data_IF_329706658594
#
_entry.id   IF_329706658594
#
_cell.length_a   1.000
_cell.length_b   1.000
_cell.length_c   1.000
_cell.angle_alpha   90.00
_cell.angle_beta   90.00
_cell.angle_gamma   90.00
#
_symmetry.space_group_name_H-M   'P 1'
#
loop_
_entity.id
_entity.type
_entity.pdbx_description
1 polymer ?
#
# COMPACT_ATOMS: atom_id res chain seq x y z
N UNK A 1 -6.45 -37.58 27.15
CA UNK A 1 -5.94 -36.42 28.22
C UNK A 1 -7.13 -35.61 27.99
N UNK A 2 -6.71 -34.98 28.98
CA UNK A 2 -7.98 -33.75 28.69
C UNK A 2 -7.00 -32.55 27.51
N UNK A 3 -8.06 -32.24 26.76
CA UNK A 3 -7.89 -31.01 25.55
C UNK A 3 -8.28 -30.06 25.05
N UNK A 4 -9.49 -29.84 26.28
CA UNK A 4 -9.92 -28.95 26.41
C UNK A 4 -9.19 -26.89 26.54
N UNK A 5 -7.86 -27.15 26.81
CA UNK A 5 -6.87 -26.15 26.99
C UNK A 5 -6.47 -26.27 25.17
N UNK A 6 -6.68 -26.85 24.42
CA UNK A 6 -6.03 -26.54 23.12
C UNK A 6 -6.75 -25.58 22.21
N UNK A 7 -7.89 -25.03 22.43
CA UNK A 7 -8.77 -23.89 21.75
C UNK A 7 -9.28 -22.63 22.67
N UNK A 8 -8.88 -22.86 23.74
CA UNK A 8 -8.77 -21.64 24.95
C UNK A 8 -8.07 -20.64 24.84
N UNK A 9 -7.85 -19.60 25.97
CA UNK A 9 -7.28 -18.90 25.31
C UNK A 9 -5.45 -18.74 26.16
N UNK A 10 -4.71 -18.32 24.71
CA UNK A 10 -3.30 -18.65 24.83
C UNK A 10 -3.16 -18.08 25.70
N UNK A 11 -2.76 -17.17 26.78
CA UNK A 11 -2.30 -16.51 28.16
C UNK A 11 -2.74 -17.19 29.36
N UNK A 12 -3.06 -18.43 29.20
CA UNK A 12 -3.23 -19.19 30.51
C UNK A 12 -2.26 -20.01 30.69
N UNK A 13 -1.97 -20.74 32.05
CA UNK A 13 -1.11 -21.57 32.16
C UNK A 13 -1.53 -23.07 31.82
N UNK A 14 -2.73 -23.27 31.26
CA UNK A 14 -3.23 -24.76 31.04
C UNK A 14 -2.68 -24.72 29.66
N UNK A 15 -2.68 -23.69 28.76
CA UNK A 15 -2.24 -23.63 27.29
C UNK A 15 -0.33 -23.61 27.45
N UNK A 16 -0.06 -23.10 28.72
CA UNK A 16 1.52 -22.95 28.04
C UNK A 16 2.06 -24.24 28.63
N UNK A 17 1.30 -25.34 29.34
CA UNK A 17 1.82 -26.58 29.88
C UNK A 17 1.40 -27.64 29.17
N UNK A 18 0.30 -27.30 28.33
CA UNK A 18 0.07 -28.29 27.27
C UNK A 18 0.99 -28.60 26.03
N UNK A 19 1.20 -27.12 25.71
CA UNK A 19 2.41 -26.97 24.58
C UNK A 19 3.52 -27.17 24.77
N UNK A 20 3.58 -27.57 26.20
CA UNK A 20 4.86 -27.96 26.58
C UNK A 20 5.17 -29.41 26.62
N UNK A 21 3.89 -30.31 26.75
CA UNK A 21 3.51 -31.40 26.74
C UNK A 21 3.55 -31.70 25.57
N UNK A 22 2.78 -31.28 24.12
CA UNK A 22 2.91 -31.11 23.24
C UNK A 22 4.73 -31.67 22.65
N UNK A 23 5.36 -30.83 22.90
CA UNK A 23 7.02 -30.80 22.50
C UNK A 23 7.58 -31.59 23.40
N UNK A 24 6.93 -32.28 24.23
CA UNK A 24 8.22 -33.15 25.31
C UNK A 24 7.51 -34.45 23.80
N UNK A 25 6.13 -34.91 23.47
CA UNK A 25 5.40 -35.53 23.06
C UNK A 25 6.33 -36.13 21.72
N UNK A 26 6.59 -34.74 20.86
CA UNK A 26 7.32 -34.93 19.56
C UNK A 26 8.63 -35.02 19.88
N UNK A 27 9.31 -34.80 20.60
CA UNK A 27 10.58 -35.17 20.59
C UNK A 27 10.90 -36.56 21.19
N UNK A 28 9.88 -37.24 21.82
CA UNK A 28 9.66 -38.83 22.57
C UNK A 28 9.74 -39.54 21.30
N UNK A 29 9.05 -39.10 20.17
CA UNK A 29 8.24 -39.90 19.20
C UNK A 29 9.64 -39.70 18.22
N UNK A 30 10.22 -39.06 17.87
CA UNK A 30 11.93 -38.38 16.96
C UNK A 30 12.81 -39.20 17.61
N UNK A 31 13.28 -39.58 19.42
CA UNK A 31 13.71 -40.24 19.69
C UNK A 31 13.19 -41.97 19.25
N UNK A 32 12.28 -42.18 19.20
CA UNK A 32 11.78 -43.58 19.02
C UNK A 32 11.89 -44.27 17.52
N UNK A 33 11.36 -43.44 16.15
CA UNK A 33 11.14 -43.48 15.21
C UNK A 33 12.61 -42.95 14.52
N UNK A 34 13.20 -42.21 14.50
CA UNK A 34 14.54 -41.82 13.89
C UNK A 34 13.96 -40.51 13.02
N UNK A 35 12.75 -39.85 12.98
CA UNK A 35 12.58 -38.77 12.08
C UNK A 35 13.16 -37.54 12.21
N UNK A 36 13.78 -36.88 11.38
CA UNK A 36 14.66 -35.83 11.69
C UNK A 36 14.07 -34.39 11.55
N UNK A 37 12.49 -34.68 11.04
CA UNK A 37 11.74 -33.11 11.22
C UNK A 37 9.84 -33.39 11.49
N UNK A 38 9.91 -32.79 12.05
CA UNK A 38 8.35 -32.79 13.14
C UNK A 38 7.02 -31.71 12.25
N UNK A 39 6.21 -32.64 11.92
CA UNK A 39 5.04 -32.35 11.49
C UNK A 39 4.15 -31.51 12.16
N UNK A 40 4.50 -29.59 11.52
CA UNK A 40 3.74 -28.51 12.37
C UNK A 40 2.22 -28.27 12.82
N UNK A 41 1.91 -28.45 13.74
CA UNK A 41 0.30 -28.55 13.92
C UNK A 41 -0.34 -26.96 13.89
N UNK A 42 0.52 -25.95 13.55
CA UNK A 42 0.02 -24.80 14.02
C UNK A 42 -1.31 -24.58 12.66
N UNK A 43 -2.33 -23.64 12.81
CA UNK A 43 -3.17 -23.10 12.09
C UNK A 43 -2.74 -22.89 10.12
N UNK A 44 -1.49 -22.10 10.25
CA UNK A 44 -0.56 -21.75 9.19
C UNK A 44 0.30 -23.25 8.71
N UNK A 45 0.67 -24.43 9.42
CA UNK A 45 1.09 -24.79 8.57
C UNK A 45 -0.01 -26.62 8.47
N UNK A 46 -0.79 -26.70 9.45
CA UNK A 46 -2.09 -27.45 9.45
C UNK A 46 -1.40 -29.68 9.66
N UNK A 47 -0.28 -29.53 9.85
CA UNK A 47 0.29 -30.92 10.23
C UNK A 47 0.88 -31.05 8.58
N UNK A 48 0.75 -30.38 7.08
CA UNK A 48 1.44 -30.11 6.00
C UNK A 48 2.91 -30.09 5.32
N UNK A 49 3.16 -29.19 6.34
CA UNK A 49 4.59 -28.97 6.21
C UNK A 49 5.39 -29.08 7.51
N UNK A 50 6.93 -29.60 7.20
CA UNK A 50 7.73 -30.18 8.38
C UNK A 50 8.59 -28.71 9.04
N UNK A 51 9.00 -29.14 10.40
CA UNK A 51 10.15 -28.29 10.30
C UNK A 51 11.11 -29.22 11.66
N UNK A 52 12.46 -28.38 11.78
CA UNK A 52 13.84 -29.19 11.77
C UNK A 52 14.06 -29.01 13.39
N UNK A 53 12.91 -27.93 14.09
CA UNK A 53 13.21 -27.42 15.50
C UNK A 53 11.63 -27.73 16.45
N UNK A 54 11.60 -28.54 17.20
CA UNK A 54 10.46 -28.48 17.88
C UNK A 54 10.17 -27.27 18.72
N UNK A 55 11.04 -26.03 18.95
CA UNK A 55 11.14 -24.89 19.28
C UNK A 55 10.05 -24.01 18.65
N UNK A 56 10.38 -24.31 16.85
CA UNK A 56 9.57 -23.80 16.48
C UNK A 56 8.39 -24.41 16.09
N UNK A 57 7.94 -25.52 16.36
CA UNK A 57 6.55 -25.83 16.52
C UNK A 57 6.25 -24.96 17.68
N UNK A 58 6.48 -24.99 18.71
CA UNK A 58 6.25 -24.29 19.98
C UNK A 58 5.98 -22.75 19.81
N UNK A 59 6.59 -21.98 19.35
CA UNK A 59 6.74 -20.36 18.62
C UNK A 59 5.52 -20.32 17.63
N UNK A 60 5.08 -21.13 16.63
CA UNK A 60 4.14 -21.43 15.98
C UNK A 60 3.07 -21.65 16.28
N UNK A 61 2.96 -22.26 17.11
CA UNK A 61 1.78 -23.06 18.28
C UNK A 61 1.36 -21.55 19.07
N UNK A 62 1.93 -20.93 19.65
CA UNK A 62 1.59 -19.77 20.50
C UNK A 62 1.23 -18.62 19.23
N UNK A 63 1.62 -18.49 18.28
CA UNK A 63 1.39 -17.49 17.42
C UNK A 63 0.14 -17.55 16.99
N UNK A 64 0.15 -18.76 16.27
CA UNK A 64 -0.63 -19.07 15.31
C UNK A 64 -2.31 -19.62 15.64
N UNK A 65 -2.10 -20.98 17.01
CA UNK A 65 -2.82 -21.67 17.78
C UNK A 65 -2.53 -23.16 16.70
N UNK A 66 -3.70 -23.85 17.33
CA UNK A 66 -3.62 -25.25 16.48
C UNK A 66 -4.68 -25.67 15.51
N UNK A 67 -4.31 -25.98 14.09
CA UNK A 67 -5.05 -26.35 13.55
C UNK A 67 -6.68 -26.94 14.18
N UNK A 68 -7.45 -26.61 13.61
CA UNK A 68 -8.92 -26.87 13.98
C UNK A 68 -9.25 -28.37 14.08
N UNK A 69 -9.95 -28.61 14.61
CA UNK A 69 -9.69 -30.26 15.34
C UNK A 69 -8.89 -31.52 15.09
N UNK A 70 -8.10 -31.07 16.05
CA UNK A 70 -6.44 -31.59 15.62
C UNK A 70 -6.66 -31.56 17.38
N UNK A 71 -7.25 -32.80 17.76
CA UNK A 71 -7.29 -33.65 19.33
C UNK A 71 -6.16 -34.64 19.58
N UNK A 72 -6.12 -35.71 18.19
CA UNK A 72 -5.09 -36.21 18.55
C UNK A 72 -4.22 -35.93 17.74
N UNK A 73 -2.87 -36.49 18.54
CA UNK A 73 -1.34 -36.03 18.23
C UNK A 73 -0.52 -36.84 17.02
N UNK A 74 -1.40 -37.32 16.26
CA UNK A 74 -1.04 -38.78 15.38
C UNK A 74 0.36 -38.78 15.09
N UNK A 75 0.92 -37.20 14.31
CA UNK A 75 2.30 -37.21 14.14
C UNK A 75 3.21 -37.19 15.47
N UNK A 76 2.78 -37.50 16.37
CA UNK A 76 3.95 -37.56 17.66
C UNK A 76 3.41 -38.87 18.72
N UNK A 77 3.13 -39.71 17.93
CA UNK A 77 3.20 -41.29 18.44
C UNK A 77 1.31 -41.20 18.76
N UNK A 78 0.87 -40.51 18.94
CA UNK A 78 -0.20 -40.74 19.87
C UNK A 78 -1.13 -41.79 18.72
N UNK A 79 -1.87 -43.26 19.17
CA UNK A 79 -2.41 -43.97 18.49
C UNK A 79 -4.34 -43.62 18.64
N UNK A 80 -4.64 -43.16 17.74
CA UNK A 80 -6.15 -42.66 17.88
C UNK A 80 -6.27 -42.75 16.18
N UNK A 81 -7.83 -43.03 15.93
CA UNK A 81 -8.81 -43.00 14.80
C UNK A 81 -8.83 -41.81 14.07
N UNK A 82 -8.01 -40.73 13.46
CA UNK A 82 -8.00 -39.89 12.50
C UNK A 82 -9.13 -40.11 11.32
N UNK A 83 -10.22 -39.43 11.86
CA UNK A 83 -11.83 -39.06 10.24
C UNK A 83 -11.32 -38.11 9.36
N UNK A 84 -10.27 -38.17 8.70
CA UNK A 84 -9.59 -37.45 7.79
C UNK A 84 -9.85 -37.83 5.81
N UNK A 85 -10.63 -37.76 5.39
CA UNK A 85 -11.12 -38.16 4.02
C UNK A 85 -9.95 -38.72 3.03
N UNK A 86 -9.94 -39.81 3.02
CA UNK A 86 -9.37 -40.44 1.67
C UNK A 86 -9.83 -41.40 1.15
N UNK A 87 -10.63 -41.53 -0.38
CA UNK A 87 -10.32 -42.90 -1.05
C UNK A 87 -11.60 -42.79 -2.65
N UNK A 88 -10.42 -41.52 -3.14
CA UNK A 88 -10.40 -42.52 -4.36
C UNK A 88 -11.54 -43.49 -5.19
N UNK A 89 -11.49 -42.78 -6.58
CA UNK A 89 -11.52 -44.09 -8.13
C UNK A 89 -10.73 -43.36 -9.01
N UNK A 90 -10.07 -43.92 -9.61
CA UNK A 90 -9.15 -44.17 -10.40
C UNK A 90 -9.69 -44.20 -11.81
N UNK A 91 -9.79 -43.89 -13.37
CA UNK A 91 -8.72 -44.10 -13.66
C UNK A 91 -8.52 -43.57 -15.04
N UNK A 92 -8.32 -42.42 -16.06
CA UNK A 92 -7.70 -42.90 -17.01
C UNK A 92 -6.33 -41.50 -17.97
N UNK A 93 -5.43 -41.99 -18.20
CA UNK A 93 -3.92 -40.97 -18.31
C UNK A 93 -3.95 -40.51 -19.62
N UNK A 94 -3.17 -39.10 -19.63
CA UNK A 94 -2.23 -39.13 -19.99
C UNK A 94 -1.32 -37.78 -20.20
N UNK A 95 -0.36 -37.17 -19.63
CA UNK A 95 0.30 -36.51 -19.88
C UNK A 95 0.61 -34.74 -20.25
N UNK A 96 1.06 -34.17 -19.45
CA UNK A 96 1.73 -33.03 -19.84
C UNK A 96 1.54 -31.48 -20.57
N UNK A 97 1.26 -29.91 -19.70
CA UNK A 97 1.82 -29.31 -19.66
C UNK A 97 1.82 -27.81 -19.51
N UNK A 98 0.86 -27.76 -18.27
CA UNK A 98 1.40 -25.87 -17.87
C UNK A 98 1.03 -25.24 -18.16
N UNK A 99 0.01 -24.14 -17.46
CA UNK A 99 0.10 -22.51 -17.26
C UNK A 99 -1.14 -22.36 -18.07
N UNK A 100 -2.45 -21.28 -17.70
CA UNK A 100 -2.72 -20.81 -16.68
C UNK A 100 -3.90 -19.81 -17.16
N UNK A 101 -5.35 -19.75 -16.22
CA UNK A 101 -6.08 -18.90 -16.14
C UNK A 101 -7.12 -19.28 -14.61
N UNK A 102 -7.24 -18.55 -14.01
CA UNK A 102 -8.44 -17.96 -13.81
C UNK A 102 -9.27 -18.74 -12.85
N UNK A 103 -9.66 -17.81 -11.77
CA UNK A 103 -11.21 -17.21 -11.42
C UNK A 103 -12.26 -17.86 -10.95
N UNK A 104 -12.86 -17.30 -9.50
CA UNK A 104 -14.06 -17.72 -8.99
C UNK A 104 -14.86 -19.16 -8.53
N UNK A 105 -15.69 -19.35 -7.45
CA UNK A 105 -16.16 -18.37 -6.50
C UNK A 105 -17.03 -19.48 -5.29
N UNK A 106 -17.68 -18.83 -4.34
CA UNK A 106 -18.65 -19.45 -3.89
C UNK A 106 -18.46 -19.87 -2.40
N UNK A 107 -18.91 -18.58 -1.67
CA UNK A 107 -19.07 -18.79 0.00
C UNK A 107 -21.06 -19.33 -0.98
N UNK A 108 -21.58 -20.51 -0.72
CA UNK A 108 -23.30 -21.12 -1.00
C UNK A 108 -23.66 -20.18 0.98
N UNK A 109 -24.74 -19.13 0.76
CA UNK A 109 -25.89 -19.16 1.18
C UNK A 109 -26.16 -20.03 1.77
N UNK A 110 -27.21 -19.70 3.21
CA UNK A 110 -28.47 -19.14 3.85
C UNK A 110 -29.18 -17.81 4.12
N UNK A 111 -30.07 -17.88 3.43
CA UNK A 111 -31.06 -16.66 3.19
C UNK A 111 -31.39 -16.57 4.86
N UNK A 112 -31.64 -15.64 5.74
CA UNK A 112 -33.22 -15.21 6.39
C UNK A 112 -33.16 -13.41 6.71
N UNK A 113 -33.39 -12.80 6.10
CA UNK A 113 -33.95 -11.57 6.18
C UNK A 113 -33.61 -10.38 6.91
N UNK A 114 -33.50 -9.27 6.77
CA UNK A 114 -34.05 -7.83 7.25
C UNK A 114 -33.14 -7.28 8.46
N UNK A 115 -31.58 -6.99 8.97
CA UNK A 115 -31.59 -5.92 9.59
C UNK A 115 -30.36 -5.14 9.21
N UNK A 116 -30.44 -3.93 8.98
CA UNK A 116 -29.97 -2.92 8.44
C UNK A 116 -28.55 -2.94 9.72
N UNK A 117 -27.12 -2.76 9.26
CA UNK A 117 -26.01 -2.56 10.06
C UNK A 117 -25.10 -2.15 9.39
N UNK A 118 -25.05 -0.93 9.51
CA UNK A 118 -24.04 0.53 9.30
C UNK A 118 -22.63 -0.25 9.38
N UNK A 119 -22.17 -0.38 7.50
CA UNK A 119 -20.91 -0.74 7.16
C UNK A 119 -20.57 0.52 7.44
N UNK A 120 -19.37 0.95 8.49
CA UNK A 120 -19.23 2.06 8.14
C UNK A 120 -18.50 3.22 7.06
N UNK A 121 -19.22 4.32 7.22
CA UNK A 121 -18.92 5.40 6.59
C UNK A 121 -17.80 6.13 7.35
N UNK A 122 -16.38 5.58 7.28
CA UNK A 122 -15.54 5.88 7.13
C UNK A 122 -14.98 6.91 6.34
N UNK A 123 -15.85 8.28 6.45
CA UNK A 123 -15.33 9.37 5.45
C UNK A 123 -14.26 9.51 6.18
N UNK A 124 -13.00 9.21 5.13
CA UNK A 124 -12.09 9.70 5.59
C UNK A 124 -11.55 11.09 5.93
N UNK A 125 -12.02 11.87 7.27
CA UNK A 125 -11.66 13.14 7.99
C UNK A 125 -10.26 14.11 7.19
N UNK A 126 -9.58 13.44 6.69
CA UNK A 126 -8.33 13.91 5.62
C UNK A 126 -8.64 15.31 4.79
N UNK A 127 -9.82 15.28 4.12
CA UNK A 127 -10.64 16.91 3.91
C UNK A 127 -10.50 18.09 5.13
N UNK A 128 -10.97 17.70 6.14
CA UNK A 128 -11.36 18.58 7.24
C UNK A 128 -9.57 18.96 7.90
N UNK A 129 -8.38 18.15 7.85
CA UNK A 129 -6.97 18.14 7.90
C UNK A 129 -6.06 18.83 7.23
N UNK A 130 -6.87 18.64 5.56
CA UNK A 130 -6.42 19.58 4.45
C UNK A 130 -6.49 20.90 4.07
N UNK A 131 -7.90 21.19 5.15
CA UNK A 131 -8.14 22.56 4.62
C UNK A 131 -7.60 23.63 5.55
N UNK A 132 -6.56 23.38 6.34
CA UNK A 132 -5.79 24.48 6.82
C UNK A 132 -4.36 24.59 6.37
N UNK A 133 -4.22 24.20 5.01
CA UNK A 133 -2.68 24.26 4.69
C UNK A 133 -2.78 25.48 3.31
N UNK A 134 -3.12 26.70 3.85
CA UNK A 134 -2.66 27.86 2.99
C UNK A 134 -1.23 28.18 3.01
N UNK A 135 -0.39 29.01 2.47
CA UNK A 135 0.84 29.03 1.61
C UNK A 135 1.55 29.95 2.73
N UNK A 136 1.25 30.24 3.73
CA UNK A 136 1.50 31.26 5.20
C UNK A 136 1.99 29.80 6.28
N UNK A 137 1.57 28.81 5.76
CA UNK A 137 1.34 27.48 7.12
C UNK A 137 2.93 26.73 6.46
N UNK A 138 4.09 26.76 5.93
CA UNK A 138 4.48 25.89 5.67
C UNK A 138 5.36 25.96 6.46
N UNK A 139 6.22 27.25 6.82
CA UNK A 139 6.97 27.77 7.66
C UNK A 139 6.40 26.95 9.14
N UNK A 140 5.69 27.28 9.97
CA UNK A 140 4.77 26.59 11.10
C UNK A 140 4.58 24.69 11.16
N UNK A 141 4.55 24.47 9.99
CA UNK A 141 4.41 22.74 9.66
C UNK A 141 6.59 22.59 9.23
N UNK A 142 7.39 23.34 9.11
CA UNK A 142 8.53 22.97 9.46
C UNK A 142 9.13 23.29 11.02
N UNK A 143 8.76 23.77 11.36
CA UNK A 143 8.85 24.15 12.52
C UNK A 143 8.25 23.05 13.67
N UNK A 144 7.11 22.60 13.46
CA UNK A 144 6.35 21.51 14.14
C UNK A 144 7.47 19.94 14.01
N UNK A 145 7.63 20.23 12.85
CA UNK A 145 8.42 18.77 12.56
C UNK A 145 9.52 19.10 13.21
N UNK A 146 10.32 20.01 12.85
CA UNK A 146 11.80 20.22 13.57
C UNK A 146 11.74 20.61 14.89
N UNK A 147 10.84 20.79 15.69
CA UNK A 147 10.94 20.16 17.33
C UNK A 147 10.51 18.93 17.24
N UNK A 148 9.78 18.42 16.87
CA UNK A 148 9.43 17.20 16.73
C UNK A 148 10.42 15.88 16.64
N UNK A 149 11.60 16.80 15.50
CA UNK A 149 12.60 15.79 14.77
C UNK A 149 13.76 15.56 16.49
N UNK A 150 14.03 17.20 17.38
CA UNK A 150 14.67 16.98 17.96
C UNK A 150 14.22 17.06 19.59
N UNK A 151 12.81 16.90 19.27
CA UNK A 151 12.16 16.17 21.10
C UNK A 151 12.78 14.80 21.21
N UNK A 152 13.42 14.01 22.04
CA UNK A 152 13.52 12.99 22.46
C UNK A 152 12.16 12.22 22.62
N UNK A 153 11.86 10.82 22.45
CA UNK A 153 10.54 10.29 22.70
C UNK A 153 10.07 10.18 23.97
N UNK A 154 11.08 10.60 24.96
CA UNK A 154 11.04 10.17 26.41
C UNK A 154 12.40 11.08 27.15
N UNK A 155 12.08 11.16 28.28
CA UNK A 155 13.67 11.77 29.02
C UNK A 155 14.78 10.62 28.93
N UNK A 156 16.35 11.45 28.60
CA UNK A 156 17.32 10.86 28.34
C UNK A 156 17.34 9.74 27.59
N UNK A 157 16.22 8.99 26.16
CA UNK A 157 16.17 8.58 24.99
C UNK A 157 17.28 9.21 23.90
N UNK A 158 18.27 8.43 23.65
CA UNK A 158 19.08 9.36 22.59
C UNK A 158 18.96 8.46 21.46
N UNK A 159 18.10 7.16 21.59
CA UNK A 159 17.97 6.56 20.08
C UNK A 159 16.77 7.21 19.49
N UNK A 160 15.51 7.39 19.84
CA UNK A 160 14.29 7.93 19.22
C UNK A 160 14.02 8.81 19.73
N UNK A 161 13.78 10.29 18.65
CA UNK A 161 12.99 11.53 18.69
C UNK A 161 11.68 11.04 18.59
N UNK A 162 10.66 11.74 18.76
CA UNK A 162 9.25 11.89 18.85
C UNK A 162 8.81 11.91 16.98
N UNK A 163 9.48 12.44 16.31
CA UNK A 163 9.32 11.97 14.88
C UNK A 163 9.41 10.71 14.58
N UNK A 164 11.03 10.34 14.95
CA UNK A 164 11.52 9.12 14.38
C UNK A 164 11.05 7.72 15.09
N UNK A 165 10.25 7.90 16.33
CA UNK A 165 9.63 7.07 16.81
C UNK A 165 8.11 6.43 15.80
N UNK A 166 7.49 8.17 15.91
CA UNK A 166 6.24 7.58 15.06
C UNK A 166 6.11 7.28 13.85
N UNK A 167 7.32 7.66 13.29
CA UNK A 167 7.60 7.76 11.24
C UNK A 167 7.83 5.80 11.55
N UNK A 168 8.51 5.58 12.78
CA UNK A 168 8.86 3.93 12.37
C UNK A 168 7.62 3.44 12.86
N UNK A 169 6.77 3.33 13.25
CA UNK A 169 5.52 2.69 14.22
C UNK A 169 4.41 3.01 13.05
N UNK A 170 4.77 4.16 11.92
CA UNK A 170 3.82 4.17 11.14
C UNK A 170 4.11 3.44 9.95
N UNK A 171 5.43 3.09 9.66
CA UNK A 171 6.22 2.07 8.68
C UNK A 171 5.21 0.81 9.14
N UNK A 172 5.68 0.31 10.19
CA UNK A 172 5.01 -1.00 11.07
C UNK A 172 3.61 -0.92 10.15
N UNK A 173 2.72 -0.41 10.60
CA UNK A 173 1.40 0.06 10.89
C UNK A 173 1.40 -0.39 9.50
N UNK A 174 1.87 0.54 8.12
CA UNK A 174 1.45 0.59 6.83
C UNK A 174 1.95 -1.03 6.46
N UNK A 175 3.22 -1.13 6.99
CA UNK A 175 3.68 -2.60 6.02
C UNK A 175 3.22 -3.76 6.37
N UNK A 176 2.42 -3.91 7.82
CA UNK A 176 1.35 -5.22 8.53
C UNK A 176 0.05 -4.70 8.08
N UNK A 177 -0.34 -4.01 7.52
CA UNK A 177 -1.29 -3.95 6.94
C UNK A 177 -2.38 -3.85 8.44
N UNK A 178 -2.33 -2.68 9.74
CA UNK A 178 -2.84 -2.92 10.48
C UNK A 178 -3.98 -1.78 10.56
N UNK A 179 -5.02 -1.65 11.32
CA UNK A 179 -6.18 -0.71 11.18
C UNK A 179 -6.36 -0.03 11.80
N UNK A 180 -6.57 1.33 11.53
CA UNK A 180 -6.82 2.48 12.28
C UNK A 180 -7.15 2.49 13.95
N UNK A 181 -8.23 1.42 14.16
CA UNK A 181 -8.20 1.31 15.75
C UNK A 181 -6.99 0.18 16.90
N UNK A 182 -6.88 -0.95 15.93
CA UNK A 182 -5.97 -1.49 16.61
C UNK A 182 -4.28 -0.96 16.67
N UNK A 183 -4.14 -0.20 15.48
CA UNK A 183 -2.90 1.13 15.62
C UNK A 183 -3.19 2.04 16.86
N UNK A 184 -4.38 2.31 17.21
CA UNK A 184 -4.93 3.58 18.36
C UNK A 184 -4.37 3.00 19.85
N UNK A 185 -4.95 1.22 19.73
CA UNK A 185 -4.97 0.81 20.90
C UNK A 185 -3.10 0.36 21.19
N UNK A 186 -2.69 0.09 20.38
CA UNK A 186 -1.07 -0.03 19.93
C UNK A 186 -0.59 0.96 20.81
N UNK A 187 -0.64 2.11 20.11
CA UNK A 187 -0.09 3.39 20.70
C UNK A 187 -0.57 4.12 22.02
N UNK A 188 -1.81 3.77 22.65
CA UNK A 188 -2.02 3.93 23.76
C UNK A 188 -1.44 2.65 25.10
N UNK A 189 -1.00 1.25 24.66
CA UNK A 189 -0.06 0.62 25.21
C UNK A 189 0.76 0.80 25.07
N UNK A 190 1.93 1.34 24.26
CA UNK A 190 2.89 1.71 24.07
C UNK A 190 3.38 2.96 24.77
N UNK A 191 2.57 3.92 24.60
CA UNK A 191 2.52 5.20 25.74
C UNK A 191 2.76 4.60 26.74
N UNK A 192 1.79 3.97 27.56
CA UNK A 192 1.96 3.35 29.31
C UNK A 192 3.03 2.51 29.32
N UNK A 193 3.57 1.96 28.46
CA UNK A 193 5.06 1.12 28.77
C UNK A 193 5.89 1.99 28.69
N UNK A 194 6.24 2.95 28.18
CA UNK A 194 7.46 4.23 28.67
C UNK A 194 7.38 4.75 29.33
N UNK A 195 8.61 5.16 29.39
CA UNK A 195 8.52 6.13 30.75
C UNK A 195 7.65 7.13 30.91
N UNK A 196 7.24 8.07 32.22
CA UNK A 196 6.51 8.90 32.24
C UNK A 196 7.81 10.37 31.71
N UNK A 197 6.15 11.18 31.26
CA UNK A 197 7.31 12.25 30.41
C UNK A 197 7.51 11.86 28.82
N UNK A 198 6.79 11.00 28.29
CA UNK A 198 6.71 10.22 27.00
C UNK A 198 5.92 10.79 25.93
N UNK A 199 6.42 11.61 25.11
CA UNK A 199 5.73 12.16 23.80
C UNK A 199 5.41 11.29 22.56
N UNK A 200 5.16 9.90 23.04
CA UNK A 200 4.56 9.36 21.69
C UNK A 200 2.93 9.54 21.88
N UNK A 201 2.42 9.70 20.64
CA UNK A 201 1.23 9.97 20.43
C UNK A 201 -0.07 8.59 20.75
N UNK A 202 -1.23 8.96 21.58
CA UNK A 202 -1.94 7.69 21.81
C UNK A 202 -2.99 7.69 21.42
N UNK A 203 -3.25 8.18 19.57
CA UNK A 203 -3.95 7.84 18.76
C UNK A 203 -3.45 7.72 17.28
N UNK A 204 -4.07 6.67 16.57
CA UNK A 204 -3.54 7.19 14.99
C UNK A 204 -3.76 8.42 14.51
N UNK A 205 -4.79 9.32 15.26
CA UNK A 205 -5.11 10.58 14.76
C UNK A 205 -3.91 11.53 14.87
N UNK A 206 -3.33 11.45 16.26
CA UNK A 206 -2.21 12.32 16.15
C UNK A 206 -1.00 11.73 15.24
N UNK A 207 -0.72 10.71 15.10
CA UNK A 207 0.35 10.13 14.93
C UNK A 207 0.26 10.38 13.41
N UNK A 208 -1.20 10.44 12.67
CA UNK A 208 -1.62 10.59 10.74
C UNK A 208 -0.74 12.19 11.04
N UNK A 209 -1.53 12.76 11.77
CA UNK A 209 -1.74 14.58 11.89
C UNK A 209 0.02 15.00 12.06
N UNK A 210 1.00 14.26 12.55
CA UNK A 210 2.73 14.78 12.82
C UNK A 210 3.27 14.19 11.39
N UNK A 211 2.30 13.06 10.92
CA UNK A 211 3.21 12.71 9.59
C UNK A 211 2.40 13.19 8.04
N UNK A 212 1.30 13.94 8.29
CA UNK A 212 0.50 14.60 6.96
C UNK A 212 1.25 15.77 6.75
N UNK A 213 2.45 16.07 7.11
CA UNK A 213 3.30 17.21 6.40
C UNK A 213 4.15 16.41 5.36
N UNK A 214 4.39 14.88 6.07
CA UNK A 214 4.93 14.34 4.49
C UNK A 214 4.38 13.92 3.82
N UNK A 215 3.09 13.76 3.55
CA UNK A 215 2.50 13.51 2.73
C UNK A 215 2.56 13.83 1.26
N UNK A 216 2.06 12.87 0.12
CA UNK A 216 1.74 13.83 -0.95
C UNK A 216 1.07 14.19 -0.92
N UNK A 217 0.96 15.66 -1.39
CA UNK A 217 -0.12 16.68 -1.28
C UNK A 217 -0.97 16.08 -2.65
N UNK A 218 -2.56 16.22 -1.74
CA UNK A 218 -3.91 16.08 -3.25
C UNK A 218 -4.53 16.51 -4.35
N UNK A 219 -4.53 16.68 -5.04
CA UNK A 219 -5.93 17.54 -5.43
C UNK A 219 -7.19 16.09 -5.93
N UNK A 220 -8.26 16.52 -5.46
CA UNK A 220 -9.52 15.99 -6.04
C UNK A 220 -10.16 16.69 -6.55
N UNK A 221 -10.21 16.57 -8.28
CA UNK A 221 -10.59 17.24 -9.06
C UNK A 221 -11.77 16.78 -9.46
N UNK A 222 -12.79 17.07 -9.77
CA UNK A 222 -14.16 16.49 -10.31
C UNK A 222 -14.64 16.58 -11.62
N UNK A 223 -15.14 15.25 -11.83
CA UNK A 223 -15.11 14.79 -13.46
C UNK A 223 -16.53 14.80 -13.92
N UNK A 224 -16.70 15.05 -14.90
CA UNK A 224 -18.05 14.71 -15.60
C UNK A 224 -18.35 13.25 -15.72
N UNK A 225 -19.26 12.61 -15.12
CA UNK A 225 -19.65 11.20 -15.40
C UNK A 225 -19.64 10.55 -16.82
N UNK A 226 -19.41 10.99 -17.70
CA UNK A 226 -19.10 11.07 -19.17
C UNK A 226 -17.62 11.18 -19.53
N UNK A 227 -17.21 11.47 -18.88
CA UNK A 227 -16.02 11.91 -19.13
C UNK A 227 -15.33 12.95 -19.75
N UNK A 228 -16.42 14.15 -20.05
CA UNK A 228 -16.45 14.69 -20.91
C UNK A 228 -15.40 16.21 -21.04
N UNK A 229 -15.28 16.21 -19.70
CA UNK A 229 -14.51 16.71 -18.96
C UNK A 229 -14.35 16.86 -17.11
N UNK A 230 -13.30 17.75 -16.91
CA UNK A 230 -12.43 17.86 -15.46
C UNK A 230 -13.34 19.15 -15.36
N UNK A 231 -13.73 19.19 -13.67
CA UNK A 231 -14.22 20.34 -13.43
C UNK A 231 -13.48 21.40 -12.44
N UNK A 232 -12.65 22.06 -13.40
CA UNK A 232 -11.45 22.55 -13.35
C UNK A 232 -11.14 23.71 -14.00
N UNK A 233 -10.41 25.03 -13.86
CA UNK A 233 -10.41 26.28 -13.83
C UNK A 233 -11.43 26.49 -14.45
N UNK A 234 -12.04 27.09 -15.66
CA UNK A 234 -13.00 27.50 -15.85
C UNK A 234 -14.41 26.98 -15.46
N UNK A 235 -14.30 25.73 -15.57
CA UNK A 235 -15.46 24.48 -14.71
C UNK A 235 -15.79 24.58 -13.71
N UNK A 236 -14.57 24.86 -12.80
CA UNK A 236 -15.01 24.28 -11.49
C UNK A 236 -16.22 25.14 -10.67
N UNK A 237 -17.09 26.27 -11.10
CA UNK A 237 -18.07 26.72 -9.90
C UNK A 237 -19.38 25.81 -10.89
N UNK A 238 -19.36 24.75 -12.04
CA UNK A 238 -20.46 24.33 -12.07
C UNK A 238 -20.89 23.25 -11.92
N UNK A 239 -22.28 22.89 -11.72
CA UNK A 239 -23.07 22.02 -11.54
C UNK A 239 -23.71 21.22 -12.36
N UNK A 240 -22.90 21.49 -13.84
CA UNK A 240 -23.50 20.20 -14.69
C UNK A 240 -22.94 20.59 -15.70
N UNK A 241 -22.62 19.28 -16.63
CA UNK A 241 -21.43 19.23 -17.87
C UNK A 241 -21.90 20.05 -19.04
N UNK A 242 -21.78 21.06 -19.26
CA UNK A 242 -22.18 22.09 -20.05
C UNK A 242 -21.94 21.06 -21.94
N UNK A 243 -20.93 20.18 -21.67
CA UNK A 243 -21.11 19.28 -22.99
C UNK A 243 -22.18 18.68 -22.98
N UNK A 244 -22.59 17.74 -22.15
CA UNK A 244 -23.90 16.41 -21.88
C UNK A 244 -24.76 17.20 -20.70
N UNK A 245 -24.99 17.61 -20.19
CA UNK A 245 -25.87 18.19 -19.36
C UNK A 245 -25.97 17.31 -17.67
N UNK A 246 -25.01 16.36 -17.94
CA UNK A 246 -25.25 15.12 -16.52
C UNK A 246 -24.62 16.09 -15.33
N UNK A 247 -25.07 15.72 -14.12
CA UNK A 247 -25.17 16.77 -13.24
C UNK A 247 -23.37 16.02 -12.10
N UNK A 248 -22.60 16.76 -11.65
CA UNK A 248 -21.33 16.89 -11.27
C UNK A 248 -22.01 15.77 -10.33
N UNK A 249 -22.82 15.91 -9.44
CA UNK A 249 -23.15 15.06 -7.71
C UNK A 249 -24.26 14.02 -8.45
N UNK A 250 -23.91 13.25 -7.45
CA UNK A 250 -24.54 12.03 -7.24
C UNK A 250 -25.78 12.30 -6.34
N UNK A 251 -27.35 11.58 -6.11
CA UNK A 251 -27.91 12.27 -5.16
C UNK A 251 -28.38 10.78 -4.35
N UNK A 252 -27.95 10.67 -3.78
CA UNK A 252 -28.85 9.38 -2.81
C UNK A 252 -30.38 10.26 -1.60
N UNK A 253 -31.44 9.18 -2.29
CA UNK A 253 -32.42 9.71 -1.32
C UNK A 253 -33.45 10.74 -2.05
N UNK A 254 -35.05 11.01 -1.40
CA UNK A 254 -36.01 11.81 -1.83
C UNK A 254 -35.79 13.41 -0.81
N UNK A 255 -34.64 13.07 -0.40
CA UNK A 255 -34.78 14.27 0.77
C UNK A 255 -33.76 15.19 0.30
N UNK A 256 -33.90 16.32 0.03
CA UNK A 256 -33.49 17.94 -0.69
C UNK A 256 -32.63 17.61 0.72
N UNK A 257 -30.99 17.62 0.72
CA UNK A 257 -30.05 18.96 1.37
C UNK A 257 -28.98 18.22 2.34
N UNK A 258 -29.15 16.61 2.11
CA UNK A 258 -27.74 16.32 2.93
C UNK A 258 -27.27 15.71 2.63
N UNK A 259 -26.71 14.74 1.26
CA UNK A 259 -25.36 13.94 1.26
C UNK A 259 -25.32 14.12 -0.64
N UNK A 260 -24.58 15.55 -0.89
CA UNK A 260 -24.07 15.53 -2.68
C UNK A 260 -22.62 15.18 -2.31
N UNK A 261 -22.44 13.86 -3.27
CA UNK A 261 -21.05 13.53 -3.32
C UNK A 261 -20.91 13.63 -5.01
N UNK A 262 -19.38 14.22 -5.21
CA UNK A 262 -19.05 14.05 -6.64
C UNK A 262 -19.03 12.83 -7.17
N UNK A 263 -19.77 12.84 -8.45
CA UNK A 263 -20.26 11.64 -9.16
C UNK A 263 -19.37 10.77 -9.95
N UNK A 264 -17.82 11.41 -10.04
CA UNK A 264 -16.78 11.04 -10.79
C UNK A 264 -15.18 11.95 -9.84
N UNK A 265 -14.11 11.46 -9.68
CA UNK A 265 -12.89 12.40 -9.02
C UNK A 265 -11.83 11.81 -9.60
N UNK A 266 -11.03 12.50 -10.41
CA UNK A 266 -9.85 12.56 -10.24
C UNK A 266 -9.08 12.42 -9.29
N UNK A 267 -7.92 12.12 -8.82
CA UNK A 267 -7.09 12.45 -7.66
C UNK A 267 -5.83 12.78 -8.25
N UNK A 268 -5.10 13.89 -8.10
CA UNK A 268 -4.13 14.41 -9.23
C UNK A 268 -2.73 14.66 -7.79
N UNK A 269 -2.13 14.38 -7.97
CA UNK A 269 -0.71 14.54 -7.74
C UNK A 269 0.41 15.15 -7.94
N UNK A 270 0.47 16.86 -7.57
CA UNK A 270 1.32 17.65 -8.21
C UNK A 270 2.71 17.08 -8.34
N UNK A 271 3.64 17.31 -9.45
CA UNK A 271 4.51 16.64 -9.64
C UNK A 271 5.60 18.04 -9.68
N UNK A 272 5.71 19.17 -9.61
CA UNK A 272 6.51 20.55 -9.83
C UNK A 272 7.21 20.22 -7.84
N UNK A 273 6.05 20.45 -6.99
CA UNK A 273 6.68 20.54 -5.69
C UNK A 273 7.85 19.06 -5.09
N UNK A 274 7.42 17.77 -5.82
CA UNK A 274 8.17 16.93 -5.90
C UNK A 274 9.74 16.70 -6.90
N UNK A 275 9.66 17.20 -7.97
CA UNK A 275 10.90 17.77 -8.53
C UNK A 275 12.00 18.63 -7.95
N UNK A 276 11.33 19.60 -7.32
CA UNK A 276 11.94 20.77 -6.39
C UNK A 276 12.34 20.02 -5.32
N UNK A 277 11.90 19.20 -4.39
CA UNK A 277 12.22 18.43 -3.54
C UNK A 277 12.92 17.15 -3.94
N UNK A 278 13.25 16.90 -4.70
CA UNK A 278 14.58 16.11 -5.92
C UNK A 278 15.74 16.75 -5.97
N UNK A 279 15.53 18.01 -6.59
CA UNK A 279 16.72 18.69 -6.77
C UNK A 279 17.26 19.63 -5.38
N UNK A 280 16.71 19.70 -4.32
CA UNK A 280 17.03 20.54 -3.62
C UNK A 280 18.39 19.33 -2.84
N UNK A 281 18.18 18.20 -2.77
CA UNK A 281 18.99 17.46 -2.17
C UNK A 281 19.95 16.80 -3.21
N UNK A 282 20.94 17.25 -2.64
CA UNK A 282 22.68 17.11 -3.40
C UNK A 282 22.94 15.81 -4.30
N UNK A 283 22.40 14.85 -3.78
CA UNK A 283 22.87 13.28 -3.59
C UNK A 283 21.73 13.35 -5.64
N UNK A 284 20.27 13.54 -5.15
CA UNK A 284 19.03 13.28 -6.21
C UNK A 284 19.89 14.69 -7.58
N UNK A 285 20.11 15.73 -7.20
CA UNK A 285 20.07 16.64 -7.75
C UNK A 285 21.31 16.13 -8.81
N UNK A 286 22.50 15.46 -8.11
CA UNK A 286 23.41 14.95 -9.40
C UNK A 286 23.19 13.88 -9.70
N UNK A 287 22.24 12.89 -9.34
CA UNK A 287 21.56 11.56 -10.43
C UNK A 287 20.55 12.18 -11.42
N UNK A 288 20.12 13.16 -11.44
CA UNK A 288 19.02 13.76 -12.21
C UNK A 288 20.12 14.66 -13.35
N UNK A 289 21.05 14.65 -13.33
CA UNK A 289 22.28 14.85 -14.34
C UNK A 289 22.63 14.02 -14.69
N UNK A 290 22.65 13.12 -13.89
CA UNK A 290 23.64 11.67 -14.86
C UNK A 290 23.68 11.60 -16.09
N UNK A 291 22.63 11.49 -16.77
CA UNK A 291 22.52 11.60 -18.55
C UNK A 291 23.49 12.30 -18.87
N UNK A 292 23.83 13.91 -18.65
CA UNK A 292 24.60 14.53 -19.28
C UNK A 292 26.39 14.49 -19.04
N UNK A 293 26.50 13.35 -17.55
CA UNK A 293 27.60 13.58 -17.15
C UNK A 293 28.80 12.54 -17.98
N UNK A 294 29.59 13.60 -18.89
CA UNK A 294 30.87 12.22 -19.73
C UNK A 294 31.37 11.55 -18.79
N UNK A 295 32.13 11.69 -17.95
CA UNK A 295 32.89 11.13 -17.47
C UNK A 295 31.95 9.48 -16.36
N UNK A 296 31.10 9.85 -16.18
CA UNK A 296 29.95 8.48 -15.64
C UNK A 296 29.34 8.22 -16.62
N UNK A 297 28.75 8.68 -17.93
CA UNK A 297 27.66 7.84 -19.44
C UNK A 297 28.55 7.42 -19.95
N UNK A 298 28.89 6.38 -20.37
CA UNK A 298 29.67 5.98 -21.51
C UNK A 298 29.01 6.15 -22.73
N UNK A 299 29.35 6.21 -23.78
CA UNK A 299 28.95 7.06 -25.06
C UNK A 299 29.74 6.29 -26.20
N UNK A 300 29.51 4.78 -26.21
CA UNK A 300 30.66 4.05 -27.03
C UNK A 300 29.59 3.58 -28.28
N UNK A 301 28.33 4.61 -28.09
CA UNK A 301 27.78 4.09 -29.85
C UNK A 301 26.54 3.15 -29.20
N UNK A 302 26.46 2.52 -28.40
CA UNK A 302 26.05 1.21 -28.11
C UNK A 302 24.34 1.78 -27.23
N UNK A 303 23.10 1.49 -27.73
CA UNK A 303 22.13 1.81 -26.83
C UNK A 303 22.06 1.17 -25.21
N UNK A 304 22.74 2.10 -24.51
CA UNK A 304 22.69 1.73 -22.94
C UNK A 304 21.55 2.85 -21.89
N UNK A 305 21.22 3.83 -22.57
CA UNK A 305 20.38 4.53 -21.76
C UNK A 305 19.21 4.93 -22.86
N UNK A 306 17.88 5.46 -22.15
CA UNK A 306 17.16 6.13 -23.15
C UNK A 306 18.03 7.40 -23.81
N UNK A 307 18.70 8.23 -23.21
CA UNK A 307 19.31 8.87 -23.85
C UNK A 307 20.26 8.99 -24.94
N UNK A 308 20.62 7.56 -25.17
CA UNK A 308 20.90 6.86 -26.59
C UNK A 308 20.80 6.96 -27.46
N UNK A 309 18.83 7.06 -27.56
CA UNK A 309 18.13 7.16 -28.56
C UNK A 309 17.87 8.13 -28.90
N UNK A 310 17.70 7.64 -30.50
CA UNK A 310 17.42 8.38 -31.78
C UNK A 310 16.39 9.63 -31.65
N UNK A 311 15.61 9.14 -30.57
CA UNK A 311 13.97 9.80 -30.19
C UNK A 311 14.87 10.68 -29.11
N UNK A 312 15.30 10.67 -28.15
CA UNK A 312 16.22 11.75 -27.41
C UNK A 312 16.98 12.64 -27.88
N UNK A 313 17.74 12.39 -29.22
CA UNK A 313 18.61 13.00 -30.02
C UNK A 313 18.22 13.53 -31.32
N UNK A 314 17.34 13.57 -31.51
CA UNK A 314 15.88 14.48 -32.08
C UNK A 314 15.33 15.72 -31.30
N UNK A 315 14.89 15.59 -30.01
CA UNK A 315 14.29 16.75 -29.24
C UNK A 315 15.44 17.30 -29.20
N UNK A 316 16.51 16.95 -28.29
CA UNK A 316 17.99 17.95 -28.45
C UNK A 316 18.39 18.72 -29.31
N UNK A 317 18.10 18.06 -30.42
CA UNK A 317 18.31 18.74 -32.14
C UNK A 317 17.38 19.70 -32.05
N UNK A 318 15.95 19.60 -31.91
CA UNK A 318 15.03 19.93 -32.71
C UNK A 318 14.62 21.65 -31.23
N UNK A 319 15.25 21.50 -30.30
CA UNK A 319 15.03 22.22 -28.94
C UNK A 319 16.72 22.42 -28.21
N UNK A 320 17.62 22.71 -29.10
CA UNK A 320 18.77 23.06 -28.93
C UNK A 320 19.04 23.30 -27.54
N UNK A 321 18.13 24.91 -26.67
CA UNK A 321 18.39 25.07 -26.01
C UNK A 321 18.04 24.39 -24.41
N UNK A 322 16.64 23.86 -25.16
CA UNK A 322 16.38 22.31 -23.75
C UNK A 322 17.19 21.40 -23.68
N UNK A 323 17.70 21.00 -25.20
CA UNK A 323 18.66 20.07 -25.44
C UNK A 323 20.48 20.27 -24.30
N UNK A 324 20.60 21.44 -24.08
CA UNK A 324 21.49 21.76 -23.37
C UNK A 324 22.13 22.01 -22.40
N UNK A 325 20.14 22.25 -21.37
CA UNK A 325 20.53 22.15 -20.43
C UNK A 325 20.12 20.86 -19.37
N UNK A 326 21.22 20.03 -18.38
CA UNK A 326 21.48 19.29 -18.30
C UNK A 326 20.39 19.13 -17.04
N UNK A 327 20.03 19.85 -16.46
CA UNK A 327 18.85 19.97 -15.33
C UNK A 327 17.09 19.63 -15.63
N UNK A 328 17.07 20.01 -17.37
CA UNK A 328 15.78 19.93 -17.91
C UNK A 328 15.72 17.86 -17.86
N UNK A 329 14.03 17.77 -17.65
CA UNK A 329 13.60 16.71 -17.11
C UNK A 329 13.25 16.04 -18.41
N UNK A 330 13.62 14.87 -18.56
CA UNK A 330 12.99 13.75 -19.77
C UNK A 330 11.87 12.63 -19.26
N UNK A 331 10.75 12.51 -19.37
CA UNK A 331 10.02 12.13 -18.38
C UNK A 331 9.14 10.95 -19.18
N UNK A 332 9.22 9.65 -18.82
CA UNK A 332 8.36 8.66 -19.41
C UNK A 332 7.02 8.64 -19.01
N UNK A 333 5.93 8.74 -19.82
CA UNK A 333 4.63 8.35 -18.98
C UNK A 333 4.26 7.37 -19.80
N UNK A 334 3.59 6.90 -18.59
CA UNK A 334 3.09 5.53 -18.24
C UNK A 334 1.30 5.35 -17.89
N UNK A 335 0.24 4.60 -18.63
CA UNK A 335 -0.80 4.37 -17.90
C UNK A 335 -1.31 2.70 -18.07
N UNK A 336 -2.11 2.21 -17.07
CA UNK A 336 -2.92 1.06 -17.44
C UNK A 336 -3.98 0.73 -16.88
N UNK A 337 -4.52 0.33 -16.96
CA UNK A 337 -5.93 -0.04 -16.38
C UNK A 337 -6.25 -1.36 -15.17
N UNK A 338 -5.81 -1.06 -14.29
CA UNK A 338 -6.15 -2.33 -13.19
C UNK A 338 -7.59 -2.48 -12.28
N UNK A 339 -7.77 -3.72 -11.79
CA UNK A 339 -9.20 -4.43 -11.14
C UNK A 339 -8.36 -4.08 -9.32
N UNK A 340 -8.94 -3.30 -8.32
CA UNK A 340 -8.27 -3.07 -7.17
C UNK A 340 -8.72 -4.31 -6.12
N UNK A 341 -10.25 -4.65 -7.14
CA UNK A 341 -11.13 -5.41 -6.33
C UNK A 341 -11.56 -6.92 -6.21
N UNK A 342 -10.23 -7.47 -7.55
CA UNK A 342 -9.86 -8.93 -7.52
C UNK A 342 -10.06 -9.73 -8.83
N UNK A 343 -9.84 -10.57 -9.49
CA UNK A 343 -10.03 -11.16 -10.73
C UNK A 343 -11.21 -11.11 -11.11
N UNK A 344 -12.18 -11.21 -10.73
CA UNK A 344 -13.62 -11.76 -10.61
C UNK A 344 -14.86 -11.09 -10.87
N UNK A 345 -14.37 -9.26 -10.75
CA UNK A 345 -15.16 -7.96 -10.64
C UNK A 345 -14.90 -6.88 -11.82
N UNK A 346 -15.29 -7.41 -13.07
CA UNK A 346 -15.07 -6.74 -13.95
C UNK A 346 -16.01 -5.21 -14.22
N UNK A 347 -16.56 -4.88 -13.08
CA UNK A 347 -17.25 -3.74 -12.77
C UNK A 347 -16.73 -2.44 -12.36
N UNK A 348 -15.28 -2.48 -12.20
CA UNK A 348 -14.59 -1.63 -11.79
C UNK A 348 -13.33 -1.82 -12.55
N UNK A 349 -12.51 -1.01 -12.88
CA UNK A 349 -11.18 -0.67 -13.52
C UNK A 349 -10.70 1.25 -12.68
N UNK A 350 -10.16 0.92 -12.36
CA UNK A 350 -8.84 2.34 -11.95
C UNK A 350 -7.47 2.38 -12.82
N UNK A 351 -7.24 3.78 -13.18
CA UNK A 351 -5.90 4.02 -14.20
C UNK A 351 -5.23 5.20 -13.22
N UNK A 352 -3.69 4.65 -13.21
CA UNK A 352 -2.88 4.98 -12.81
C UNK A 352 -2.05 5.95 -13.56
N UNK A 353 -1.67 6.82 -13.59
CA UNK A 353 -1.23 7.46 -14.23
C UNK A 353 0.62 7.62 -13.90
N UNK A 354 1.42 7.15 -14.36
CA UNK A 354 2.64 7.19 -13.99
C UNK A 354 3.68 7.86 -14.46
N UNK A 355 4.84 8.36 -13.56
CA UNK A 355 5.61 9.28 -14.19
C UNK A 355 7.06 8.72 -14.12
N UNK A 356 7.72 8.07 -15.27
CA UNK A 356 9.19 7.72 -14.82
C UNK A 356 10.19 8.83 -15.49
N UNK A 357 11.37 9.02 -14.45
CA UNK A 357 12.18 9.85 -14.78
C UNK A 357 13.67 9.11 -15.48
N UNK A 358 13.82 9.59 -16.49
CA UNK A 358 14.69 8.84 -17.24
C UNK A 358 15.91 9.83 -17.78
N UNK A 359 16.17 10.82 -16.55
CA UNK A 359 17.61 11.60 -16.55
C UNK A 359 18.41 10.33 -15.22
N UNK A 360 17.64 9.78 -14.87
CA UNK A 360 18.20 9.27 -13.59
C UNK A 360 19.01 8.25 -14.15
N UNK A 361 20.41 7.48 -13.36
CA UNK A 361 20.94 6.63 -14.10
C UNK A 361 20.14 5.05 -14.16
N UNK A 362 21.07 4.52 -15.07
CA UNK A 362 20.19 2.78 -15.21
C UNK A 362 19.90 1.68 -13.84
N UNK A 363 20.22 2.09 -12.98
CA UNK A 363 19.85 1.11 -11.50
C UNK A 363 19.21 1.51 -10.56
N UNK A 364 18.66 3.27 -11.36
CA UNK A 364 18.04 3.85 -10.33
C UNK A 364 16.91 4.37 -11.29
N UNK A 365 16.47 4.36 -12.49
CA UNK A 365 15.22 4.81 -12.93
C UNK A 365 14.25 3.90 -13.33
N UNK A 366 14.38 2.68 -12.87
CA UNK A 366 12.85 2.01 -12.92
C UNK A 366 12.95 1.42 -11.27
N UNK A 367 13.49 1.86 -10.58
CA UNK A 367 13.53 1.69 -9.45
C UNK A 367 12.16 2.18 -8.83
N UNK A 368 11.13 1.57 -7.95
CA UNK A 368 9.48 2.36 -7.42
C UNK A 368 9.65 3.26 -7.15
N UNK A 369 10.77 3.47 -6.10
CA UNK A 369 10.77 5.03 -5.34
C UNK A 369 10.89 6.20 -6.33
N UNK A 370 11.45 5.79 -8.44
CA UNK A 370 11.10 6.98 -9.03
C UNK A 370 10.50 7.20 -9.93
N UNK A 371 9.54 5.96 -9.63
CA UNK A 371 8.15 5.62 -10.58
C UNK A 371 7.31 6.76 -9.70
N UNK A 372 6.78 8.13 -10.00
CA UNK A 372 5.99 9.04 -9.51
C UNK A 372 4.52 8.75 -9.99
N UNK A 373 3.52 8.01 -8.90
CA UNK A 373 2.15 8.56 -9.39
C UNK A 373 1.55 9.64 -9.36
N UNK A 374 0.97 10.29 -10.64
CA UNK A 374 1.08 11.54 -11.29
C UNK A 374 -0.91 11.90 -11.18
N UNK A 375 -1.45 10.63 -11.77
CA UNK A 375 -2.72 10.88 -11.16
C UNK A 375 -3.07 9.29 -11.21
N UNK A 376 -4.38 9.69 -10.50
CA UNK A 376 -5.33 8.63 -10.51
C UNK A 376 -6.97 8.34 -10.79
N UNK A 377 -7.32 7.92 -12.12
CA UNK A 377 -8.68 8.03 -12.51
C UNK A 377 -9.48 7.02 -11.42
N UNK A 378 -10.57 7.88 -10.76
CA UNK A 378 -11.24 6.47 -10.08
C UNK A 378 -12.19 6.13 -11.57
N UNK A 379 -12.79 4.41 -11.25
CA UNK A 379 -13.52 3.89 -12.00
C UNK A 379 -15.02 4.07 -12.09
N UNK A 380 -16.31 3.56 -12.12
CA UNK A 380 -15.88 2.11 -12.46
C UNK A 380 -15.30 1.63 -13.80
N UNK A 381 -15.54 2.52 -15.07
CA UNK A 381 -14.90 2.49 -16.30
C UNK A 381 -13.74 2.65 -16.65
N UNK A 382 -12.65 2.19 -17.71
CA UNK A 382 -11.51 2.80 -18.49
C UNK A 382 -12.04 4.33 -19.11
N UNK A 383 -11.66 5.30 -19.20
CA UNK A 383 -11.45 6.47 -19.83
C UNK A 383 -11.67 6.71 -21.39
N UNK A 384 -11.13 5.33 -21.70
CA UNK A 384 -11.09 5.19 -23.22
C UNK A 384 -10.55 6.12 -23.97
N UNK A 385 -11.16 6.70 -24.93
CA UNK A 385 -10.55 7.87 -25.78
C UNK A 385 -10.37 9.27 -25.43
N UNK A 386 -11.20 9.55 -24.42
CA UNK A 386 -11.24 10.67 -23.43
C UNK A 386 -10.00 10.87 -21.83
N UNK A 387 -9.22 9.97 -22.34
CA UNK A 387 -7.91 10.10 -21.26
C UNK A 387 -7.21 11.54 -21.26
N UNK A 388 -7.11 11.76 -22.75
CA UNK A 388 -6.54 13.42 -22.85
C UNK A 388 -7.51 14.20 -21.74
N UNK A 389 -8.46 14.48 -21.11
CA UNK A 389 -9.29 15.29 -20.38
C UNK A 389 -8.58 14.58 -18.98
N UNK A 390 -8.08 14.01 -18.74
CA UNK A 390 -7.97 13.21 -17.16
C UNK A 390 -6.46 14.25 -17.11
N UNK A 391 -5.56 14.08 -18.29
CA UNK A 391 -4.32 14.02 -18.15
C UNK A 391 -3.71 16.21 -18.54
N UNK A 392 -4.90 16.69 -18.28
CA UNK A 392 -4.82 18.60 -18.13
C UNK A 392 -3.85 18.79 -17.17
N UNK A 393 -4.18 18.53 -15.83
CA UNK A 393 -3.62 19.11 -14.68
C UNK A 393 -1.83 18.68 -14.88
N UNK A 394 -2.05 17.78 -15.36
CA UNK A 394 -0.57 17.12 -15.69
C UNK A 394 0.24 17.78 -16.95
N UNK A 395 -0.81 18.08 -18.02
CA UNK A 395 -0.08 18.97 -19.31
C UNK A 395 0.19 20.10 -18.84
N UNK A 396 -0.46 20.24 -18.18
CA UNK A 396 -0.34 22.09 -16.93
C UNK A 396 1.23 22.31 -16.46
N UNK A 397 1.17 21.06 -15.72
CA UNK A 397 2.29 20.99 -15.28
C UNK A 397 3.41 20.82 -15.85
N UNK A 398 3.40 20.17 -16.86
CA UNK A 398 5.06 19.94 -17.86
C UNK A 398 5.42 20.77 -18.37
N UNK A 399 3.93 22.02 -19.50
CA UNK A 399 4.20 23.35 -19.86
C UNK A 399 4.36 24.20 -18.98
N UNK A 400 3.89 24.46 -17.62
CA UNK A 400 4.72 25.18 -17.34
C UNK A 400 6.43 25.06 -16.16
N UNK A 401 6.77 23.68 -16.54
CA UNK A 401 8.18 23.38 -15.83
C UNK A 401 9.15 23.66 -17.40
N UNK A 402 8.26 23.57 -18.66
CA UNK A 402 8.65 23.47 -19.83
C UNK A 402 8.86 24.66 -20.66
N UNK A 403 8.16 26.25 -20.18
CA UNK A 403 8.25 27.63 -20.56
C UNK A 403 9.12 28.65 -19.27
N UNK A 404 8.96 27.84 -18.18
CA UNK A 404 9.09 28.92 -16.55
C UNK A 404 10.40 28.21 -16.21
N UNK A 405 10.47 26.90 -16.88
CA UNK A 405 11.35 25.67 -15.48
C UNK A 405 13.00 25.72 -15.99
#
# INVERSE_FOLDING_TARGET
MDRSWMYGRRDTKDFMHGVSELCMSALQHQASTGVKEFYCPCADYENVNTVNNVLVIRDHVFMHGFRPNYHVWVYYGESGVYVGNSSKNVVHEQEEAIYAEGEADCFEDEDDDDVENNIDDDNDRVEDMLHEVEDEVRDRVFECLSKAAETPLYPGCTKYSKLSAVCTLYNIKTSGGWTDISFTELLVALSDMLPAGNELPRSNYYAKKLMCPFGLEYKKIHACPNDCLLYHKQYENLDKCPRCGVSRYKRKGVSEGKNVYPAKVLWYLPIIPRFKRLFSIKKYARNLRWHADPDQRKRDGLLRHPADSPQWKTIDKLHDTFGKEPRNLRLGLCTDGMNPFGTLSSQHSTWPVLLVIYNLPPWLCMKRKYIMLSLLISGPKQPGYDIDVYLEPLVDDLRKMWDEG
#
